data_IF_550231740076
#
_entry.id   IF_550231740076
#
_cell.length_a   1.000
_cell.length_b   1.000
_cell.length_c   1.000
_cell.angle_alpha   90.00
_cell.angle_beta   90.00
_cell.angle_gamma   90.00
#
_symmetry.space_group_name_H-M   'P 1'
#
loop_
_entity.id
_entity.type
_entity.pdbx_description
1 polymer ?
#
# COMPACT_ATOMS: atom_id res chain seq x y z
N UNK A 1 1.30 -38.04 20.12
CA UNK A 1 0.55 -37.52 18.70
C UNK A 1 1.54 -35.88 19.02
N UNK A 2 2.34 -35.69 18.00
CA UNK A 2 2.29 -33.94 18.12
C UNK A 2 1.83 -33.26 17.42
N UNK A 3 1.15 -32.59 17.99
CA UNK A 3 0.10 -31.08 17.37
C UNK A 3 1.29 -30.56 16.63
N UNK A 4 0.88 -31.08 15.51
CA UNK A 4 1.92 -29.59 14.42
C UNK A 4 0.94 -28.25 14.56
N UNK A 5 1.80 -27.32 15.09
CA UNK A 5 1.41 -26.12 15.22
C UNK A 5 1.27 -25.72 14.22
N UNK A 6 0.20 -24.82 13.47
CA UNK A 6 0.41 -24.39 11.59
C UNK A 6 1.53 -23.22 12.19
N UNK A 7 2.34 -23.25 11.16
CA UNK A 7 3.49 -21.85 10.87
C UNK A 7 2.25 -20.78 10.77
N UNK A 8 1.96 -19.91 11.81
CA UNK A 8 1.28 -18.69 11.79
C UNK A 8 2.12 -17.92 10.48
N UNK A 9 2.10 -17.63 9.12
CA UNK A 9 3.04 -17.10 8.44
C UNK A 9 2.39 -15.64 9.00
N UNK A 10 3.84 -15.07 9.51
CA UNK A 10 3.71 -13.38 9.92
C UNK A 10 3.16 -12.76 8.54
N UNK A 11 1.40 -11.96 8.51
CA UNK A 11 1.27 -11.29 7.21
C UNK A 11 0.88 -9.62 8.60
N UNK A 12 1.01 -8.53 7.45
CA UNK A 12 0.55 -7.85 7.95
C UNK A 12 0.13 -6.96 6.24
N UNK A 13 -1.32 -5.86 6.93
CA UNK A 13 -2.14 -5.35 5.74
C UNK A 13 -2.10 -4.31 5.98
N UNK A 14 -1.71 -3.44 4.99
CA UNK A 14 -2.19 -1.58 4.61
C UNK A 14 -3.49 -1.67 3.93
N UNK A 15 -4.32 -1.32 4.97
CA UNK A 15 -6.08 -0.65 4.49
C UNK A 15 -5.95 0.59 3.10
N UNK A 16 -7.36 0.38 2.61
CA UNK A 16 -7.54 1.26 1.75
C UNK A 16 -7.38 2.52 2.17
N UNK A 17 -7.58 2.74 3.45
CA UNK A 17 -8.18 4.34 3.91
C UNK A 17 -7.34 4.70 5.00
N UNK A 18 -5.97 5.22 4.75
CA UNK A 18 -5.07 5.73 5.83
C UNK A 18 -5.60 6.99 7.06
N UNK A 19 -7.25 7.67 6.59
CA UNK A 19 -7.55 8.34 7.46
C UNK A 19 -8.04 7.63 8.54
N UNK A 20 -9.08 6.86 8.44
CA UNK A 20 -9.69 5.80 9.49
C UNK A 20 -8.57 4.71 10.57
N UNK A 21 -7.37 4.83 9.81
CA UNK A 21 -6.48 3.70 10.55
C UNK A 21 -5.53 3.55 11.69
N UNK A 22 -5.72 5.27 11.55
CA UNK A 22 -5.11 6.10 13.20
C UNK A 22 -6.14 6.56 13.99
N UNK A 23 -5.84 6.47 14.78
CA UNK A 23 -6.37 7.09 15.72
C UNK A 23 -6.09 8.99 16.06
N UNK A 24 -6.62 10.29 15.12
CA UNK A 24 -6.60 11.31 15.25
C UNK A 24 -6.18 11.94 16.43
N UNK A 25 -6.45 11.68 17.59
CA UNK A 25 -6.54 11.92 19.25
C UNK A 25 -4.75 11.46 19.25
N UNK A 26 -4.28 10.61 19.06
CA UNK A 26 -3.12 10.22 19.00
C UNK A 26 -1.88 10.45 18.32
N UNK A 27 -0.66 10.76 18.74
CA UNK A 27 0.61 11.05 18.35
C UNK A 27 1.10 9.91 16.99
N UNK A 28 1.78 9.99 15.85
CA UNK A 28 2.50 9.01 15.03
C UNK A 28 3.35 8.27 15.80
N UNK A 29 3.70 8.56 17.24
CA UNK A 29 4.77 7.56 17.45
C UNK A 29 4.22 7.42 18.67
N UNK A 30 2.41 7.70 19.26
CA UNK A 30 2.03 6.63 19.86
C UNK A 30 2.07 5.68 18.99
N UNK A 31 1.07 5.41 17.93
CA UNK A 31 0.87 4.36 16.92
C UNK A 31 2.06 3.51 16.73
N UNK A 32 3.61 4.16 15.89
CA UNK A 32 4.02 3.29 15.99
C UNK A 32 4.99 1.93 17.49
N UNK A 33 4.84 3.27 18.30
CA UNK A 33 4.98 2.38 20.07
C UNK A 33 4.32 1.06 20.23
N UNK A 34 3.07 1.44 19.82
CA UNK A 34 1.94 0.52 20.30
C UNK A 34 2.26 -0.84 19.46
N UNK A 35 2.50 -0.52 18.22
CA UNK A 35 2.64 -1.84 17.00
C UNK A 35 3.95 -2.57 17.63
N UNK A 36 5.05 -2.13 18.14
CA UNK A 36 6.58 -2.66 18.75
C UNK A 36 6.28 -3.43 19.93
N UNK A 37 5.00 -2.59 20.93
CA UNK A 37 5.03 -3.17 22.49
C UNK A 37 4.36 -4.77 22.31
N UNK A 38 3.68 -4.55 21.01
CA UNK A 38 2.47 -5.81 20.70
C UNK A 38 3.27 -6.65 20.28
N UNK A 39 3.86 -6.91 18.57
CA UNK A 39 4.26 -7.67 17.82
C UNK A 39 5.92 -8.11 18.05
N UNK A 40 6.76 -7.12 18.95
CA UNK A 40 7.99 -7.26 19.46
C UNK A 40 8.24 -6.90 20.96
N UNK A 41 7.59 -7.63 21.82
CA UNK A 41 7.46 -7.34 23.09
C UNK A 41 8.85 -7.01 24.00
N UNK A 42 9.72 -8.09 23.42
CA UNK A 42 11.10 -8.18 23.78
C UNK A 42 12.01 -7.31 23.51
N UNK A 43 11.57 -6.15 22.88
CA UNK A 43 12.33 -5.22 22.82
C UNK A 43 12.92 -4.09 23.54
N UNK A 44 13.44 -3.66 24.53
CA UNK A 44 13.41 -2.44 25.37
C UNK A 44 12.97 -1.26 24.83
N UNK A 45 12.89 -0.32 25.23
CA UNK A 45 12.50 1.25 25.30
C UNK A 45 13.38 1.68 23.88
N UNK A 46 14.65 2.04 24.04
CA UNK A 46 15.61 2.70 23.37
C UNK A 46 15.78 2.04 22.07
N UNK A 47 15.60 0.27 21.95
CA UNK A 47 15.58 -0.67 20.83
C UNK A 47 14.42 -0.30 20.23
N UNK A 48 12.98 0.32 20.39
CA UNK A 48 11.97 0.24 19.83
C UNK A 48 11.99 1.97 19.21
N UNK A 49 12.55 2.80 19.52
CA UNK A 49 13.15 4.27 19.53
C UNK A 49 13.77 4.30 18.16
N UNK A 50 14.88 3.07 18.40
CA UNK A 50 15.35 3.48 17.23
C UNK A 50 15.03 2.59 16.00
N UNK A 51 14.44 1.35 16.22
CA UNK A 51 13.52 0.61 15.20
C UNK A 51 12.56 1.76 15.09
N UNK A 52 11.88 2.41 15.17
CA UNK A 52 11.19 2.98 14.68
C UNK A 52 11.81 4.34 13.88
N UNK A 53 12.80 4.95 14.40
CA UNK A 53 13.25 5.95 13.38
C UNK A 53 14.05 5.44 12.26
N UNK A 54 14.57 4.48 12.08
CA UNK A 54 15.23 3.32 11.03
C UNK A 54 14.33 3.72 10.02
N UNK A 55 13.07 3.07 10.73
CA UNK A 55 11.93 2.28 9.47
C UNK A 55 11.21 3.42 9.00
N UNK A 56 11.18 4.72 9.57
CA UNK A 56 10.33 6.07 9.17
C UNK A 56 11.47 6.76 8.30
N UNK A 57 12.60 6.26 8.64
CA UNK A 57 14.18 6.65 7.60
C UNK A 57 13.71 5.78 5.89
N UNK A 58 13.67 4.45 6.24
CA UNK A 58 13.31 3.75 5.40
C UNK A 58 12.10 3.70 4.38
N UNK A 59 11.62 4.16 4.90
CA UNK A 59 9.95 4.78 4.01
C UNK A 59 9.96 6.68 3.63
N UNK A 60 11.01 6.58 3.74
CA UNK A 60 11.11 8.46 3.45
C UNK A 60 10.58 9.25 4.30
N UNK A 61 10.35 9.07 5.39
CA UNK A 61 9.96 10.23 6.58
C UNK A 61 11.32 11.13 6.55
N UNK A 62 10.74 12.46 6.55
CA UNK A 62 12.00 13.57 7.09
C UNK A 62 12.05 13.60 8.14
N UNK A 63 13.07 14.11 9.31
CA UNK A 63 13.20 14.75 10.21
C UNK A 63 12.09 13.89 11.16
N UNK A 64 12.51 12.32 11.35
CA UNK A 64 11.41 11.22 11.76
C UNK A 64 11.05 11.74 12.91
N UNK A 65 12.36 12.71 14.00
CA UNK A 65 12.29 12.70 15.84
C UNK A 65 11.01 13.70 15.70
N UNK A 66 10.88 15.01 15.00
CA UNK A 66 9.91 15.40 15.01
C UNK A 66 8.64 15.22 14.34
N UNK A 67 8.57 14.29 13.63
CA UNK A 67 7.39 13.44 13.12
C UNK A 67 6.36 12.76 13.95
N UNK A 68 6.88 12.08 14.64
CA UNK A 68 7.05 11.24 15.67
C UNK A 68 5.75 12.10 16.97
N UNK A 69 6.05 13.68 17.20
CA UNK A 69 5.31 13.82 17.90
C UNK A 69 4.14 14.64 17.36
N UNK A 70 4.05 14.75 16.43
CA UNK A 70 2.72 15.02 14.89
C UNK A 70 1.81 14.20 15.19
N UNK A 71 0.32 14.43 15.07
CA UNK A 71 -0.72 13.63 14.67
C UNK A 71 -1.12 13.55 13.12
N UNK A 72 -1.75 12.51 13.03
CA UNK A 72 -2.15 12.21 12.13
C UNK A 72 -2.68 12.80 10.97
N UNK A 73 -3.24 14.12 11.37
CA UNK A 73 -3.92 14.93 10.63
C UNK A 73 -2.89 16.70 10.21
N UNK A 74 -1.43 16.43 10.57
CA UNK A 74 -0.73 17.25 10.09
C UNK A 74 -0.09 16.53 8.90
N UNK A 75 -0.41 15.86 8.52
CA UNK A 75 0.77 14.73 7.37
C UNK A 75 -0.47 14.89 6.18
N UNK A 76 -0.05 14.85 4.98
CA UNK A 76 -0.22 14.54 3.38
C UNK A 76 -0.90 12.79 3.56
N UNK A 77 -1.39 13.26 2.41
CA UNK A 77 -1.90 11.60 2.60
C UNK A 77 -1.11 10.36 1.62
N UNK A 78 -0.09 11.17 0.71
CA UNK A 78 1.58 10.40 0.99
C UNK A 78 2.00 9.55 1.66
N UNK A 79 2.05 11.42 2.84
CA UNK A 79 2.94 11.25 4.27
C UNK A 79 2.26 10.02 5.58
N UNK A 80 1.20 9.77 5.14
CA UNK A 80 0.28 8.85 5.91
C UNK A 80 0.15 7.70 5.83
N UNK A 81 0.01 7.62 4.51
CA UNK A 81 0.36 6.10 3.35
C UNK A 81 1.93 5.63 3.65
N UNK A 82 3.12 6.70 4.22
CA UNK A 82 4.58 6.01 4.27
C UNK A 82 4.41 5.64 5.36
N UNK A 83 3.66 6.49 6.94
CA UNK A 83 3.68 5.62 8.22
C UNK A 83 2.51 4.32 8.14
N UNK A 84 1.81 4.31 7.12
CA UNK A 84 0.93 3.35 7.52
C UNK A 84 1.82 1.98 7.14
N UNK A 85 2.49 2.04 5.99
CA UNK A 85 3.51 1.18 5.38
C UNK A 85 4.54 0.86 6.41
N UNK A 86 5.58 1.63 7.35
CA UNK A 86 6.08 1.61 8.20
C UNK A 86 5.60 0.85 9.63
N UNK A 87 4.15 1.21 9.95
CA UNK A 87 3.59 0.23 11.14
C UNK A 87 3.64 -1.32 10.58
N UNK A 88 3.15 -1.42 9.13
CA UNK A 88 2.86 -3.06 8.93
C UNK A 88 4.43 -3.36 9.01
N UNK A 89 5.06 -2.85 8.50
CA UNK A 89 6.56 -3.79 8.76
C UNK A 89 7.68 -3.39 9.70
N UNK A 90 6.95 -2.82 10.33
CA UNK A 90 7.20 -2.92 12.31
C UNK A 90 7.26 -4.23 12.75
N UNK A 91 6.06 -5.00 12.32
CA UNK A 91 5.96 -5.91 12.83
C UNK A 91 6.78 -7.25 12.00
N UNK A 92 7.38 -7.02 11.06
CA UNK A 92 8.51 -7.94 10.56
C UNK A 92 7.41 -8.93 9.72
N UNK A 93 6.75 -8.57 8.70
CA UNK A 93 6.01 -9.91 7.90
C UNK A 93 6.96 -10.21 6.87
N UNK A 94 6.03 -11.85 6.74
CA UNK A 94 6.85 -12.20 5.38
C UNK A 94 6.22 -12.17 4.26
N UNK A 95 5.05 -11.42 4.44
CA UNK A 95 3.60 -11.07 3.29
C UNK A 95 2.95 -10.39 3.69
N UNK A 96 3.12 -8.98 2.96
CA UNK A 96 2.49 -7.39 2.73
C UNK A 96 1.02 -7.65 2.12
N UNK A 97 0.08 -7.53 2.66
CA UNK A 97 -0.97 -7.52 1.59
C UNK A 97 -1.81 -5.54 1.85
N UNK A 98 -1.63 -5.01 1.03
CA UNK A 98 -1.61 -3.71 0.00
C UNK A 98 -3.08 -3.93 -0.56
N UNK A 99 -4.26 -3.09 0.30
CA UNK A 99 -5.45 -3.31 -0.66
C UNK A 99 -5.80 -1.59 -1.10
N UNK A 100 -5.63 -1.62 -1.84
CA UNK A 100 -5.91 -0.32 -2.62
C UNK A 100 -4.83 0.90 -2.41
N UNK A 101 -3.68 0.46 -1.95
CA UNK A 101 -2.87 1.36 -1.67
C UNK A 101 -2.33 2.63 -1.54
N UNK A 102 -2.96 3.13 -2.96
CA UNK A 102 -2.95 3.65 -3.49
C UNK A 102 -3.95 5.37 -3.87
N UNK A 103 -4.94 4.33 -3.54
CA UNK A 103 -6.46 4.75 -3.62
C UNK A 103 -6.41 6.33 -3.15
N UNK A 104 -7.10 7.51 -3.33
CA UNK A 104 -7.40 8.93 -2.95
C UNK A 104 -5.63 9.60 -3.27
N UNK A 105 -4.99 9.12 -4.08
CA UNK A 105 -3.45 9.80 -3.79
C UNK A 105 -3.65 10.51 -5.21
N UNK A 106 -3.04 11.55 -5.48
CA UNK A 106 -2.71 12.16 -7.00
C UNK A 106 -1.69 10.89 -7.12
N UNK A 107 -1.28 11.28 -9.05
CA UNK A 107 -1.00 10.45 -10.02
C UNK A 107 1.34 10.46 -9.23
N UNK A 108 1.25 11.15 -9.15
CA UNK A 108 3.04 11.29 -8.38
C UNK A 108 3.27 10.94 -7.19
N UNK A 109 2.20 11.35 -6.77
CA UNK A 109 2.60 10.30 -5.03
C UNK A 109 2.06 8.79 -5.36
N UNK A 110 1.27 8.62 -6.14
CA UNK A 110 0.97 7.33 -6.10
C UNK A 110 2.23 6.50 -6.80
N UNK A 111 3.06 7.17 -7.53
CA UNK A 111 3.71 6.27 -8.46
C UNK A 111 5.38 6.12 -7.44
N UNK A 112 5.07 7.39 -6.55
CA UNK A 112 6.27 7.24 -4.98
C UNK A 112 6.07 6.03 -4.03
N UNK A 113 4.86 6.00 -4.21
CA UNK A 113 4.32 4.68 -2.74
C UNK A 113 4.86 3.73 -3.69
N UNK A 114 4.15 3.27 -4.81
CA UNK A 114 4.51 1.93 -5.71
C UNK A 114 6.01 1.65 -5.85
N UNK A 115 6.95 2.68 -6.19
CA UNK A 115 8.43 2.45 -6.21
C UNK A 115 9.00 2.32 -4.69
N UNK A 116 8.34 2.69 -3.70
CA UNK A 116 8.79 2.72 -2.38
C UNK A 116 8.50 1.47 -1.95
N UNK A 117 7.45 0.61 -2.34
CA UNK A 117 6.74 -0.73 -2.04
C UNK A 117 7.68 -1.86 -2.95
N UNK A 118 7.66 -1.51 -3.88
CA UNK A 118 8.99 -2.40 -4.81
C UNK A 118 10.45 -2.46 -4.37
N UNK A 119 10.91 -1.21 -3.81
CA UNK A 119 12.02 -0.92 -3.07
C UNK A 119 12.00 -2.02 -1.78
N UNK A 120 11.42 -1.77 -0.90
CA UNK A 120 10.91 -2.58 0.07
C UNK A 120 11.09 -3.87 0.12
N UNK A 121 10.31 -4.10 -0.79
CA UNK A 121 10.08 -5.53 -1.17
C UNK A 121 11.35 -6.37 -1.08
N UNK A 122 12.25 -5.86 -2.07
CA UNK A 122 13.40 -6.16 -2.54
C UNK A 122 14.58 -6.80 -1.71
N UNK A 123 14.59 -5.24 -0.79
CA UNK A 123 15.49 -4.81 0.30
C UNK A 123 15.04 -6.08 1.55
N UNK A 124 13.82 -6.43 1.64
CA UNK A 124 13.36 -7.19 2.97
C UNK A 124 12.97 -8.64 2.60
N UNK A 125 13.27 -9.02 1.26
CA UNK A 125 12.48 -10.30 0.43
C UNK A 125 11.12 -10.48 0.82
N UNK A 126 10.14 -9.58 1.04
CA UNK A 126 8.76 -9.73 1.26
C UNK A 126 8.19 -10.58 0.17
N UNK A 127 7.26 -11.38 0.07
CA UNK A 127 6.18 -11.52 -0.51
C UNK A 127 5.23 -10.12 -0.59
N UNK A 128 4.60 -9.48 -1.68
CA UNK A 128 3.61 -8.54 -1.60
C UNK A 128 2.40 -8.58 -2.32
N UNK A 129 1.18 -8.50 -1.79
CA UNK A 129 0.15 -8.92 -2.18
C UNK A 129 -0.58 -7.59 -2.78
N UNK A 130 -0.96 -6.77 -3.62
CA UNK A 130 -1.83 -5.54 -3.99
C UNK A 130 -2.96 -6.49 -4.56
N UNK A 131 -4.05 -5.67 -3.94
CA UNK A 131 -5.25 -5.48 -4.14
C UNK A 131 -5.38 -4.32 -5.16
N UNK A 132 -5.57 -3.85 -6.43
CA UNK A 132 -6.35 -2.74 -6.89
C UNK A 132 -6.95 -2.90 -8.07
N UNK A 133 -7.88 -1.89 -8.53
CA UNK A 133 -8.57 -2.12 -10.11
C UNK A 133 -7.86 -1.46 -10.66
N UNK A 134 -6.48 -0.72 -10.84
CA UNK A 134 -6.28 0.12 -11.30
C UNK A 134 -5.06 -1.01 -12.40
N UNK A 135 -5.33 -1.04 -13.59
CA UNK A 135 -4.03 -1.67 -14.74
C UNK A 135 -2.73 -1.61 -14.49
N UNK A 136 -2.50 0.17 -14.47
CA UNK A 136 -1.27 0.33 -14.51
C UNK A 136 -0.68 0.20 -13.48
N UNK A 137 -1.22 0.20 -12.31
CA UNK A 137 -0.44 -0.29 -10.87
C UNK A 137 -0.15 -1.42 -11.25
N UNK A 138 -0.87 -2.19 -11.55
CA UNK A 138 -0.60 -3.74 -11.47
C UNK A 138 0.38 -3.96 -12.80
N UNK A 139 0.26 -3.72 -13.42
CA UNK A 139 1.19 -3.44 -15.27
C UNK A 139 3.03 -3.28 -14.30
N UNK A 140 2.60 -2.21 -13.70
CA UNK A 140 3.87 -1.39 -12.98
C UNK A 140 4.88 -1.62 -12.07
N UNK A 141 4.51 -3.07 -11.36
CA UNK A 141 5.01 -3.55 -9.91
C UNK A 141 4.77 -4.66 -9.68
N UNK A 142 3.56 -5.79 -10.44
CA UNK A 142 3.37 -7.00 -10.35
C UNK A 142 3.95 -8.00 -11.19
N UNK A 143 4.25 -9.27 -10.54
CA UNK A 143 4.85 -10.54 -11.26
C UNK A 143 4.00 -11.17 -11.77
N UNK A 144 2.76 -11.22 -11.09
CA UNK A 144 1.50 -12.60 -10.87
C UNK A 144 0.64 -11.49 -11.10
N UNK A 145 -0.54 -11.84 -11.56
CA UNK A 145 -2.12 -11.87 -11.47
C UNK A 145 -2.78 -12.38 -11.54
N UNK A 146 -3.60 -12.54 -10.20
CA UNK A 146 -4.81 -13.07 -10.00
C UNK A 146 -6.03 -12.00 -10.33
N UNK A 147 -7.06 -12.47 -11.25
CA UNK A 147 -8.80 -11.92 -12.01
C UNK A 147 -9.42 -12.63 -11.02
N UNK A 148 -10.38 -11.74 -9.71
CA UNK A 148 -11.34 -12.14 -9.24
C UNK A 148 -12.98 -11.55 -9.42
N UNK A 149 -13.84 -12.50 -9.31
CA UNK A 149 -14.92 -11.93 -9.68
C UNK A 149 -15.89 -12.41 -8.58
N UNK A 150 -16.71 -11.91 -7.96
CA UNK A 150 -17.54 -12.75 -6.78
C UNK A 150 -16.92 -13.81 -5.87
N UNK A 151 -15.69 -13.62 -5.49
CA UNK A 151 -14.90 -14.62 -4.28
C UNK A 151 -14.00 -15.33 -5.05
N UNK A 152 -14.55 -15.57 -6.48
CA UNK A 152 -13.69 -17.01 -7.62
C UNK A 152 -12.74 -15.92 -8.33
N UNK A 153 -11.83 -17.10 -8.17
CA UNK A 153 -10.67 -16.72 -9.22
C UNK A 153 -10.45 -16.98 -10.66
N UNK A 154 -10.66 -16.43 -11.83
CA UNK A 154 -11.45 -17.02 -12.94
C UNK A 154 -10.50 -16.70 -14.00
N UNK A 155 -8.89 -15.69 -13.52
CA UNK A 155 -7.63 -16.17 -14.59
C UNK A 155 -6.24 -15.81 -13.57
N UNK A 156 -5.46 -16.53 -13.71
CA UNK A 156 -4.34 -16.46 -13.26
C UNK A 156 -3.16 -16.75 -14.10
N UNK A 157 -1.93 -15.51 -14.16
CA UNK A 157 -1.30 -16.02 -15.30
C UNK A 157 -0.18 -14.35 -15.08
N UNK A 158 1.62 -14.91 -15.28
CA UNK A 158 2.08 -13.67 -15.19
C UNK A 158 1.55 -12.45 -15.86
N UNK A 159 2.04 -11.09 -15.31
CA UNK A 159 1.51 -10.00 -15.72
C UNK A 159 1.74 -9.85 -17.59
N UNK A 160 2.57 -10.15 -18.24
CA UNK A 160 2.72 -9.54 -19.57
C UNK A 160 1.43 -10.67 -20.19
N UNK A 161 1.28 -12.50 -19.74
CA UNK A 161 0.32 -12.91 -19.99
C UNK A 161 -1.10 -12.39 -20.27
N UNK A 162 -1.39 -12.11 -19.13
CA UNK A 162 -2.64 -11.36 -18.90
C UNK A 162 -2.28 -10.18 -19.85
N UNK A 163 -2.10 -9.42 -19.67
CA UNK A 163 -2.17 -8.14 -20.81
C UNK A 163 -2.37 -7.82 -22.29
N UNK A 164 -0.87 -9.30 -22.37
CA UNK A 164 -1.24 -9.64 -23.81
C UNK A 164 -1.88 -10.60 -24.40
N UNK A 165 -2.14 -11.38 -23.50
CA UNK A 165 -3.22 -12.88 -24.16
C UNK A 165 -4.10 -13.49 -22.92
N UNK A 166 -4.70 -12.47 -22.57
CA UNK A 166 -5.88 -12.89 -21.44
C UNK A 166 -7.10 -13.85 -22.57
N UNK A 167 -7.25 -15.35 -21.52
CA UNK A 167 -8.25 -15.94 -22.09
C UNK A 167 -9.44 -16.05 -21.67
N UNK A 168 -9.98 -15.47 -20.34
CA UNK A 168 -11.06 -15.25 -19.75
C UNK A 168 -11.79 -13.96 -20.52
N UNK A 169 -12.78 -14.26 -20.90
CA UNK A 169 -13.93 -13.16 -21.08
C UNK A 169 -13.90 -11.60 -20.64
N UNK A 170 -14.03 -12.01 -18.98
CA UNK A 170 -14.59 -11.38 -18.15
C UNK A 170 -12.92 -10.55 -18.01
N UNK A 171 -11.88 -10.89 -17.85
CA UNK A 171 -10.71 -10.19 -18.07
C UNK A 171 -10.08 -9.51 -19.40
N UNK A 172 -10.86 -9.76 -20.51
CA UNK A 172 -10.83 -8.83 -21.76
C UNK A 172 -11.60 -8.26 -21.73
N UNK A 173 -12.51 -7.85 -21.39
CA UNK A 173 -13.52 -6.93 -21.08
C UNK A 173 -13.16 -5.49 -20.17
N UNK A 174 -12.39 -6.21 -19.01
CA UNK A 174 -11.64 -5.44 -17.82
C UNK A 174 -10.35 -4.73 -18.83
N UNK A 175 -9.37 -5.41 -19.43
CA UNK A 175 -8.44 -4.61 -20.54
C UNK A 175 -8.85 -3.94 -21.41
N UNK A 176 -9.71 -3.87 -21.87
CA UNK A 176 -10.34 -3.32 -23.13
C UNK A 176 -10.99 -1.83 -22.35
N UNK A 177 -11.76 -1.86 -21.36
CA UNK A 177 -12.14 -1.20 -20.11
C UNK A 177 -10.97 0.37 -19.92
N UNK A 178 -10.02 -0.13 -19.40
CA UNK A 178 -8.67 0.17 -18.97
C UNK A 178 -8.29 0.76 -20.16
N UNK A 179 -8.39 0.30 -21.42
CA UNK A 179 -7.76 0.93 -22.46
C UNK A 179 -8.33 2.19 -22.88
N UNK A 180 -9.42 1.88 -22.97
CA UNK A 180 -10.71 3.36 -23.50
C UNK A 180 -10.00 4.57 -22.21
N UNK A 181 -10.27 4.35 -21.01
CA UNK A 181 -10.12 5.29 -20.30
C UNK A 181 -8.48 5.82 -20.49
N UNK A 182 -7.75 5.21 -20.25
CA UNK A 182 -6.21 5.81 -20.97
C UNK A 182 -6.12 6.51 -21.81
N UNK A 183 -7.36 5.96 -23.36
CA UNK A 183 -7.43 6.95 -24.56
C UNK A 183 -7.99 8.04 -24.39
N UNK A 184 -8.42 8.41 -22.85
CA UNK A 184 -9.74 9.71 -23.43
C UNK A 184 -9.30 10.91 -22.63
N UNK A 185 -7.82 10.38 -22.07
CA UNK A 185 -6.97 11.70 -21.10
C UNK A 185 -7.77 12.17 -20.34
N UNK A 186 -7.83 12.75 -19.12
CA UNK A 186 -8.11 13.87 -17.81
C UNK A 186 -8.90 14.48 -18.62
N UNK A 187 -10.52 14.25 -18.76
CA UNK A 187 -11.03 15.24 -18.98
C UNK A 187 -10.97 16.86 -18.77
N UNK A 188 -10.88 17.42 -19.46
CA UNK A 188 -10.11 19.18 -18.85
C UNK A 188 -11.37 19.63 -17.93
N UNK A 189 -10.93 20.34 -17.25
CA UNK A 189 -11.99 20.79 -15.83
C UNK A 189 -12.47 21.76 -16.42
N UNK A 190 -14.05 21.75 -16.29
CA UNK A 190 -15.23 23.11 -16.74
C UNK A 190 -15.10 24.29 -17.27
N UNK A 191 -14.71 24.74 -18.11
CA UNK A 191 -14.46 26.39 -18.26
C UNK A 191 -15.22 27.18 -17.20
N UNK A 192 -14.95 27.51 -16.94
CA UNK A 192 -15.71 28.79 -15.76
C UNK A 192 -16.71 29.29 -17.00
N UNK A 193 -18.04 29.42 -16.31
CA UNK A 193 -18.61 29.94 -17.24
C UNK A 193 -19.33 31.29 -16.49
N UNK A 194 -18.43 32.00 -15.91
CA UNK A 194 -18.86 33.52 -15.53
C UNK A 194 -18.54 34.25 -15.86
N UNK A 195 -18.62 34.33 -17.62
CA UNK A 195 -18.95 35.59 -18.20
C UNK A 195 -19.87 35.46 -19.12
N UNK A 196 -20.79 35.68 -18.71
CA UNK A 196 -22.57 36.51 -19.46
C UNK A 196 -23.27 36.49 -18.24
N UNK A 197 -23.12 38.24 -18.02
CA UNK A 197 -24.26 39.44 -17.86
C UNK A 197 -23.47 40.34 -17.86
#
# INVERSE_FOLDING_TARGET
KQVHNPKVLPLSMIFQDPMTSLNPLRTVGFHLREVLRRFQPKLTKEEREVAILEMLNKVGISNPELRLKQFPFEFSGGMRQRIMIAMALLTKPDMLIADEPTTALDVTIQAQILALLKELQEQLGLTVVIVSHDFSVIAGICDQVYVMRNGLVLEHAPVDTIFAQSLHPYTQSLLKAARLEASQGPVPADRDDSQLV
#
